data_IF_319433533406
#
_entry.id   IF_319433533406
#
_cell.length_a   1.000
_cell.length_b   1.000
_cell.length_c   1.000
_cell.angle_alpha   90.00
_cell.angle_beta   90.00
_cell.angle_gamma   90.00
#
_symmetry.space_group_name_H-M   'P 1'
#
loop_
_entity.id
_entity.type
_entity.pdbx_description
1 polymer ?
#
# COMPACT_ATOMS: atom_id res chain seq x y z
N UNK A 1 -7.98 4.88 12.08
CA UNK A 1 -7.90 4.39 10.39
C UNK A 1 -6.68 3.42 9.91
N UNK A 2 -7.19 2.46 8.87
CA UNK A 2 -6.30 1.72 8.22
C UNK A 2 -6.02 1.98 6.99
N UNK A 3 -4.83 2.65 7.04
CA UNK A 3 -3.45 3.10 6.10
C UNK A 3 -2.81 2.21 5.40
N UNK A 4 -2.54 2.12 4.10
CA UNK A 4 -1.91 1.42 3.09
C UNK A 4 -0.84 2.13 2.45
N UNK A 5 0.30 1.86 2.41
CA UNK A 5 1.38 2.68 2.03
C UNK A 5 1.71 1.73 0.68
N UNK A 6 1.64 2.13 -0.61
CA UNK A 6 2.54 1.20 -1.66
C UNK A 6 4.00 2.18 -1.77
N UNK A 7 4.74 0.77 -1.30
CA UNK A 7 6.25 1.05 -1.54
C UNK A 7 6.77 -0.35 -1.92
N UNK A 8 7.88 -0.34 -2.40
CA UNK A 8 8.46 -1.53 -2.72
C UNK A 8 9.59 -2.06 -1.36
N UNK A 9 10.10 -0.68 -1.37
CA UNK A 9 11.38 -1.01 0.23
C UNK A 9 10.38 -0.57 1.57
N UNK A 10 10.18 -1.01 2.63
CA UNK A 10 9.59 -0.41 4.06
C UNK A 10 10.90 0.15 4.37
N UNK A 11 12.28 -0.14 4.35
CA UNK A 11 13.09 0.26 4.82
C UNK A 11 13.84 1.66 4.41
N UNK A 12 12.92 2.06 3.20
CA UNK A 12 13.53 3.51 3.04
C UNK A 12 12.81 4.17 3.84
N UNK A 13 13.84 5.72 4.06
CA UNK A 13 13.72 6.60 5.58
C UNK A 13 12.52 7.48 5.01
N UNK A 14 12.02 7.65 4.41
CA UNK A 14 10.74 8.20 3.71
C UNK A 14 9.49 7.45 4.39
N UNK A 15 9.88 5.91 4.20
CA UNK A 15 8.63 4.62 4.23
C UNK A 15 8.43 4.47 5.53
N UNK A 16 9.47 4.74 6.65
CA UNK A 16 9.59 4.70 8.36
C UNK A 16 9.14 5.71 8.47
N UNK A 17 9.10 6.87 8.29
CA UNK A 17 9.06 8.26 8.87
C UNK A 17 7.15 8.27 8.65
N UNK A 18 6.85 7.86 7.53
CA UNK A 18 5.37 7.40 7.70
C UNK A 18 4.36 6.49 8.17
N UNK A 19 4.93 5.48 8.47
CA UNK A 19 4.95 4.59 9.68
C UNK A 19 4.86 5.05 11.13
N UNK A 20 6.37 5.61 11.42
CA UNK A 20 6.32 6.19 13.15
C UNK A 20 5.06 7.08 13.23
N UNK A 21 4.90 8.03 11.61
CA UNK A 21 3.75 9.72 11.94
C UNK A 21 2.52 8.76 12.06
N UNK A 22 2.50 7.55 11.51
CA UNK A 22 0.63 6.92 11.37
C UNK A 22 0.41 6.50 12.70
N UNK A 23 1.65 5.50 13.23
CA UNK A 23 1.70 4.87 14.93
C UNK A 23 1.33 5.80 15.47
N UNK A 24 2.10 7.20 15.58
CA UNK A 24 2.08 8.58 17.02
C UNK A 24 0.43 8.49 16.78
N UNK A 25 -0.16 8.50 15.93
CA UNK A 25 -1.34 8.92 15.82
C UNK A 25 -2.27 7.56 15.39
N UNK A 26 -2.24 6.26 16.52
CA UNK A 26 -2.95 5.38 16.78
C UNK A 26 -3.57 5.22 15.47
N UNK A 27 -2.75 5.58 14.28
CA UNK A 27 -3.80 4.41 13.06
C UNK A 27 -2.60 2.69 12.66
N UNK A 28 -3.75 2.18 12.39
CA UNK A 28 -3.36 0.77 11.58
C UNK A 28 -2.33 0.98 10.31
N UNK A 29 -1.01 0.66 10.31
CA UNK A 29 -0.72 0.77 8.78
C UNK A 29 -0.18 -0.03 8.22
N UNK A 30 -0.03 -0.55 6.98
CA UNK A 30 0.40 -1.56 6.26
C UNK A 30 1.15 -1.52 4.97
N UNK A 31 2.32 -2.04 4.84
CA UNK A 31 3.49 -1.62 3.26
C UNK A 31 2.90 -2.59 2.58
N UNK A 32 2.81 -1.78 1.60
CA UNK A 32 2.29 -2.86 0.27
C UNK A 32 2.98 -2.81 -1.14
N UNK A 33 3.84 -3.72 -1.64
CA UNK A 33 4.63 -3.29 -2.61
C UNK A 33 3.68 -3.67 -4.19
N UNK A 34 3.36 -2.56 -4.86
CA UNK A 34 2.41 -2.63 -5.87
C UNK A 34 2.76 -4.17 -6.69
N UNK A 35 3.73 -4.27 -7.01
CA UNK A 35 4.29 -5.39 -7.93
C UNK A 35 4.11 -6.67 -7.74
N UNK A 36 3.78 -6.83 -6.41
CA UNK A 36 2.61 -8.29 -5.75
C UNK A 36 1.77 -8.35 -5.59
N UNK A 37 0.81 -7.32 -6.09
CA UNK A 37 -0.56 -7.09 -6.14
C UNK A 37 -1.35 -7.59 -7.35
N UNK A 38 -2.23 -8.41 -6.80
CA UNK A 38 -3.08 -9.32 -8.14
C UNK A 38 -4.23 -8.36 -8.32
N UNK A 39 -4.49 -7.78 -9.38
CA UNK A 39 -5.21 -7.47 -9.49
C UNK A 39 -6.85 -7.98 -10.56
N UNK A 40 -8.03 -8.09 -9.85
CA UNK A 40 -9.41 -8.54 -10.73
C UNK A 40 -9.96 -7.68 -11.09
N UNK A 41 -9.64 -7.39 -12.30
CA UNK A 41 -10.60 -6.63 -13.65
C UNK A 41 -12.24 -6.90 -13.17
N UNK A 42 -12.95 -6.92 -12.41
CA UNK A 42 -14.56 -7.50 -12.72
C UNK A 42 -15.42 -6.43 -13.00
N UNK A 43 -16.21 -5.88 -13.94
CA UNK A 43 -16.93 -5.44 -14.16
C UNK A 43 -17.91 -4.44 -12.98
N UNK A 44 -18.45 -5.21 -11.95
CA UNK A 44 -19.38 -5.10 -10.42
C UNK A 44 -18.50 -4.79 -9.39
N UNK A 45 -17.09 -5.59 -9.21
CA UNK A 45 -16.11 -5.53 -7.98
C UNK A 45 -14.93 -5.84 -8.23
N UNK A 46 -14.51 -5.05 -8.72
CA UNK A 46 -12.85 -5.11 -8.77
C UNK A 46 -11.87 -5.12 -7.51
N UNK A 47 -11.67 -6.15 -7.59
CA UNK A 47 -10.60 -6.81 -6.42
C UNK A 47 -9.26 -6.55 -6.63
N UNK A 48 -8.28 -6.65 -4.94
CA UNK A 48 -7.53 -6.43 -4.95
C UNK A 48 -6.73 -7.15 -4.22
N UNK A 49 -5.74 -8.54 -4.50
CA UNK A 49 -5.01 -9.42 -3.54
C UNK A 49 -3.51 -9.24 -3.47
N UNK A 50 -3.08 -9.68 -2.35
CA UNK A 50 -1.44 -9.20 -1.70
C UNK A 50 -1.28 -10.52 -0.75
N UNK A 51 -0.39 -11.12 -1.44
CA UNK A 51 0.22 -12.17 -0.87
C UNK A 51 -0.93 -13.13 -0.64
N UNK A 52 -2.01 -13.71 -1.39
CA UNK A 52 -3.46 -14.54 -1.43
C UNK A 52 -3.94 -13.79 -0.60
N UNK A 53 -3.96 -12.75 0.25
CA UNK A 53 -4.87 -12.68 1.27
C UNK A 53 -5.81 -10.89 0.45
N UNK A 54 -7.05 -11.06 0.25
CA UNK A 54 -8.24 -9.81 -0.27
C UNK A 54 -7.40 -8.67 0.43
N UNK A 55 -7.51 -7.20 -0.07
CA UNK A 55 -6.90 -6.26 1.02
C UNK A 55 -8.32 -5.76 1.23
N UNK A 56 -8.88 -5.95 2.37
CA UNK A 56 -10.14 -5.22 2.42
C UNK A 56 -9.64 -3.95 3.23
N UNK A 57 -11.01 -3.08 3.71
CA UNK A 57 -10.54 -2.21 4.91
C UNK A 57 -9.55 -1.16 4.67
N UNK A 58 -9.27 -0.68 3.75
CA UNK A 58 -8.65 0.44 3.44
C UNK A 58 -9.45 1.98 3.70
N UNK A 59 -8.71 2.65 4.44
CA UNK A 59 -9.36 3.95 4.62
C UNK A 59 -8.56 4.82 3.67
N UNK A 60 -7.53 4.69 3.79
CA UNK A 60 -6.46 5.42 2.97
C UNK A 60 -4.99 4.67 2.28
N UNK A 61 -4.57 5.30 1.00
CA UNK A 61 -3.77 4.78 0.62
C UNK A 61 -2.72 5.88 0.11
N UNK A 62 -0.90 5.84 0.55
CA UNK A 62 -0.20 7.11 0.38
C UNK A 62 0.58 6.09 -0.86
N UNK A 63 0.47 6.73 -2.32
CA UNK A 63 1.48 6.38 -2.90
C UNK A 63 2.74 6.76 -3.16
N UNK A 64 4.26 5.94 -2.41
CA UNK A 64 5.58 5.95 -2.67
C UNK A 64 5.92 4.88 -3.88
N UNK A 65 5.43 5.16 -4.92
CA UNK A 65 6.07 4.47 -6.05
C UNK A 65 7.26 5.24 -6.83
N UNK A 66 8.19 4.47 -7.07
CA UNK A 66 9.52 5.12 -7.55
C UNK A 66 9.29 5.39 -9.18
N UNK A 67 10.44 5.95 -9.55
CA UNK A 67 10.13 6.49 -11.05
C UNK A 67 10.73 5.09 -11.65
N UNK A 68 11.75 4.27 -11.25
CA UNK A 68 11.92 2.89 -12.37
C UNK A 68 10.80 1.82 -12.02
N UNK A 69 9.72 2.40 -11.53
CA UNK A 69 8.34 1.83 -11.76
C UNK A 69 7.45 2.19 -12.50
N UNK A 70 7.43 3.53 -12.79
CA UNK A 70 6.87 3.69 -13.89
C UNK A 70 6.76 4.19 -15.61
N UNK A 71 6.33 3.78 -16.53
CA UNK A 71 6.56 3.99 -17.82
C UNK A 71 6.52 5.33 -18.20
N UNK A 72 7.01 6.47 -17.68
CA UNK A 72 6.96 7.80 -17.94
C UNK A 72 8.03 8.11 -18.03
#
# INVERSE_FOLDING_TARGET
MNIKILSRNSNLYSTQRLIEAAKERKHSIEVIDPLKCDLIIEKKHPSIFYKGRHLENTDAVIPRIGASVTFY
#
